data_IF_047567535745
#
_entry.id   IF_047567535745
#
_cell.length_a   1.000
_cell.length_b   1.000
_cell.length_c   1.000
_cell.angle_alpha   90.00
_cell.angle_beta   90.00
_cell.angle_gamma   90.00
#
_symmetry.space_group_name_H-M   'P 1'
#
loop_
_entity.id
_entity.type
_entity.pdbx_description
1 polymer ?
#
# COMPACT_ATOMS: atom_id res chain seq x y z
N UNK A 1 1.87 26.63 29.32
CA UNK A 1 2.61 25.64 29.37
C UNK A 1 2.06 24.52 29.30
N UNK A 2 0.76 24.17 28.75
CA UNK A 2 -0.22 22.92 28.72
C UNK A 2 -0.41 22.05 27.19
N UNK A 3 -0.59 22.87 26.59
CA UNK A 3 -0.82 22.15 25.07
C UNK A 3 0.24 21.39 24.24
N UNK A 4 1.32 21.99 23.58
CA UNK A 4 2.61 21.60 23.21
C UNK A 4 3.36 20.73 23.87
N UNK A 5 3.53 20.93 25.07
CA UNK A 5 4.13 19.73 25.61
C UNK A 5 3.37 18.26 25.66
N UNK A 6 2.15 18.28 26.17
CA UNK A 6 1.28 17.55 25.68
C UNK A 6 0.97 16.75 24.40
N UNK A 7 1.11 17.43 23.82
CA UNK A 7 1.23 16.72 22.31
C UNK A 7 2.29 16.29 21.98
N UNK A 8 3.62 17.05 22.15
CA UNK A 8 5.01 16.29 22.22
C UNK A 8 4.99 14.79 22.74
N UNK A 9 4.36 14.89 24.11
CA UNK A 9 4.45 13.13 24.69
C UNK A 9 3.50 12.35 24.39
N UNK A 10 2.26 12.72 23.85
CA UNK A 10 1.73 12.06 23.17
C UNK A 10 2.37 11.75 21.98
N UNK A 11 3.18 12.25 21.00
CA UNK A 11 3.25 11.99 19.74
C UNK A 11 5.32 10.65 20.07
N UNK A 12 5.58 11.16 21.06
CA UNK A 12 6.72 10.72 22.02
C UNK A 12 5.83 9.10 22.41
N UNK A 13 5.19 9.44 22.81
CA UNK A 13 4.55 7.68 23.55
C UNK A 13 4.11 6.94 21.95
N UNK A 14 3.26 7.50 21.20
CA UNK A 14 2.77 7.26 19.92
C UNK A 14 4.09 6.23 19.46
N UNK A 15 5.31 6.81 19.09
CA UNK A 15 6.69 6.63 18.65
C UNK A 15 7.08 5.80 19.32
N UNK A 16 7.26 5.28 20.34
CA UNK A 16 7.45 4.39 21.34
C UNK A 16 6.76 2.93 21.13
N UNK A 17 5.30 3.40 21.14
CA UNK A 17 4.36 1.93 20.64
C UNK A 17 4.70 1.63 19.54
N UNK A 18 4.99 2.36 18.42
CA UNK A 18 5.43 1.78 17.17
C UNK A 18 6.75 1.39 17.07
N UNK A 19 7.56 1.26 18.21
CA UNK A 19 8.89 0.86 18.06
C UNK A 19 9.13 -0.60 18.28
N UNK A 20 7.83 -1.25 19.32
CA UNK A 20 7.32 -2.60 19.94
C UNK A 20 6.88 -3.08 19.04
N UNK A 21 5.91 -2.70 18.23
CA UNK A 21 5.27 -3.48 17.01
C UNK A 21 6.00 -4.26 16.12
N UNK A 22 5.73 -5.47 16.44
CA UNK A 22 6.29 -6.13 14.73
C UNK A 22 5.31 -6.24 13.57
N UNK A 23 5.55 -5.11 12.73
CA UNK A 23 4.60 -5.01 12.13
C UNK A 23 4.93 -6.04 10.66
N UNK A 24 5.76 -6.97 10.47
CA UNK A 24 6.06 -8.23 9.85
C UNK A 24 4.79 -9.24 10.50
N UNK A 25 4.61 -8.90 11.65
CA UNK A 25 3.61 -10.06 12.08
C UNK A 25 2.40 -9.68 11.93
N UNK A 26 1.93 -8.69 11.62
CA UNK A 26 0.44 -7.99 11.70
C UNK A 26 0.58 -8.30 10.18
N UNK A 27 1.28 -7.77 9.08
CA UNK A 27 0.90 -7.98 8.10
C UNK A 27 0.76 -9.38 7.49
N UNK A 28 1.61 -10.31 7.91
CA UNK A 28 1.65 -11.71 8.28
C UNK A 28 -0.09 -12.29 8.47
N UNK A 29 -0.57 -11.85 9.69
CA UNK A 29 -1.53 -12.28 9.90
C UNK A 29 -2.97 -11.96 9.15
N UNK A 30 -2.75 -10.68 8.71
CA UNK A 30 -3.82 -10.23 7.81
C UNK A 30 -3.85 -10.94 6.63
N UNK A 31 -2.65 -11.35 5.92
CA UNK A 31 -2.57 -12.09 4.49
C UNK A 31 -3.28 -13.66 4.89
N UNK A 32 -2.92 -13.90 5.90
CA UNK A 32 -3.13 -15.54 5.50
C UNK A 32 -4.95 -15.44 6.35
N UNK A 33 -5.24 -14.38 7.12
CA UNK A 33 -6.70 -14.28 6.80
C UNK A 33 -7.45 -14.10 5.40
N UNK A 34 -6.82 -13.08 4.83
CA UNK A 34 -7.21 -12.49 3.98
C UNK A 34 -7.08 -13.72 2.51
N UNK A 35 -6.20 -14.67 2.44
CA UNK A 35 -6.02 -15.45 1.35
C UNK A 35 -7.04 -16.74 2.16
N UNK A 36 -7.45 -17.28 3.58
CA UNK A 36 -8.74 -18.38 3.99
C UNK A 36 -9.67 -17.23 3.23
N UNK A 37 -10.00 -16.24 3.61
CA UNK A 37 -11.38 -15.66 3.43
C UNK A 37 -12.07 -14.93 2.10
N UNK A 38 -10.91 -15.23 1.10
CA UNK A 38 -11.26 -13.93 -0.21
C UNK A 38 -11.17 -15.27 -1.38
N UNK A 39 -12.30 -14.94 -1.67
CA UNK A 39 -12.64 -15.48 -3.11
C UNK A 39 -11.81 -14.57 -4.33
N UNK A 40 -11.26 -13.35 -4.41
CA UNK A 40 -10.41 -12.42 -5.03
C UNK A 40 -9.33 -11.87 -4.38
N UNK A 41 -8.42 -13.10 -4.49
CA UNK A 41 -6.54 -12.37 -3.96
C UNK A 41 -6.39 -11.89 -5.06
N UNK A 42 -5.83 -10.01 -4.78
CA UNK A 42 -5.04 -10.09 -5.35
C UNK A 42 -6.14 -8.20 -6.03
N UNK A 43 -7.21 -8.51 -5.01
CA UNK A 43 -8.22 -7.11 -5.85
C UNK A 43 -8.93 -6.28 -4.24
N UNK A 44 -8.71 -7.30 -3.13
CA UNK A 44 -8.96 -7.05 -1.77
C UNK A 44 -8.18 -5.82 -0.86
N UNK A 45 -7.83 -5.07 -1.67
CA UNK A 45 -6.55 -4.14 -0.92
C UNK A 45 -7.39 -3.50 0.11
N UNK A 46 -8.50 -2.95 0.52
CA UNK A 46 -9.56 -2.43 0.93
C UNK A 46 -9.74 -3.18 2.65
N UNK A 47 -9.89 -4.72 1.79
CA UNK A 47 -10.10 -5.64 3.55
C UNK A 47 -8.96 -5.41 4.04
N UNK A 48 -8.08 -6.15 3.35
CA UNK A 48 -6.35 -6.21 3.90
C UNK A 48 -5.94 -4.24 4.75
N UNK A 49 -6.11 -3.73 4.34
CA UNK A 49 -6.05 -2.51 5.07
C UNK A 49 -6.83 -2.28 5.86
N UNK A 50 -8.48 -2.51 6.31
CA UNK A 50 -9.35 -2.32 7.32
C UNK A 50 -9.00 -3.22 8.09
N UNK A 51 -8.74 -4.65 7.73
CA UNK A 51 -7.57 -5.72 8.71
C UNK A 51 -6.47 -5.74 9.56
N UNK A 52 -6.02 -4.97 9.02
CA UNK A 52 -4.21 -4.44 9.20
C UNK A 52 -4.70 -3.42 10.54
N UNK A 53 -5.66 -2.26 10.15
CA UNK A 53 -6.32 -0.75 11.18
C UNK A 53 -6.74 -1.57 12.30
N UNK A 54 -7.92 -2.42 11.99
CA UNK A 54 -8.24 -3.27 13.23
C UNK A 54 -7.53 -3.84 14.15
N UNK A 55 -6.72 -4.27 13.75
CA UNK A 55 -5.27 -5.14 14.59
C UNK A 55 -4.40 -4.30 15.06
N UNK A 56 -3.70 -3.46 14.52
CA UNK A 56 -2.88 -2.25 14.97
C UNK A 56 -4.00 -1.23 15.88
N UNK A 57 -5.11 -0.94 15.84
CA UNK A 57 -6.31 -0.58 16.84
C UNK A 57 -6.32 -0.96 17.66
N UNK A 58 -5.95 -2.55 17.93
CA UNK A 58 -6.44 -3.26 18.96
C UNK A 58 -4.88 -3.37 20.01
N UNK A 59 -3.71 -2.85 18.96
CA UNK A 59 -2.41 -2.82 19.61
C UNK A 59 -2.16 -1.70 20.46
N UNK A 60 -3.25 -0.46 20.20
CA UNK A 60 -3.31 0.98 20.92
C UNK A 60 -2.41 1.89 19.57
N UNK A 61 -2.13 1.31 18.60
CA UNK A 61 -1.47 2.18 17.68
C UNK A 61 -2.90 2.78 16.87
N UNK A 62 -2.94 4.07 16.33
CA UNK A 62 -3.65 4.83 15.46
C UNK A 62 -3.09 4.58 13.78
N UNK A 63 -4.23 3.90 13.01
CA UNK A 63 -3.89 3.88 11.55
C UNK A 63 -4.70 4.46 10.95
N UNK A 64 -4.48 5.30 9.78
CA UNK A 64 -5.43 6.21 8.87
C UNK A 64 -5.74 5.10 7.65
N UNK A 65 -6.89 4.76 7.19
CA UNK A 65 -6.98 3.67 5.72
C UNK A 65 -6.90 5.31 4.90
N UNK A 66 -6.01 4.88 3.88
CA UNK A 66 -5.73 5.94 2.81
C UNK A 66 -6.58 4.74 1.47
N UNK A 67 -7.55 6.23 0.95
CA UNK A 67 -7.59 5.06 -0.51
C UNK A 67 -7.25 6.19 -1.49
N UNK A 68 -6.40 5.85 -2.85
CA UNK A 68 -5.92 6.38 -3.71
C UNK A 68 -4.96 5.74 -4.87
N UNK A 69 -4.29 6.23 -5.39
CA UNK A 69 -3.54 5.66 -6.68
C UNK A 69 -2.02 5.20 -5.96
N UNK A 70 -1.80 4.32 -6.34
CA UNK A 70 -0.50 3.37 -6.27
C UNK A 70 0.17 2.73 -7.46
N UNK A 71 1.42 2.66 -7.80
CA UNK A 71 2.13 1.83 -8.40
C UNK A 71 3.73 1.74 -8.00
N UNK A 72 4.15 0.57 -8.18
CA UNK A 72 5.36 0.15 -8.14
C UNK A 72 6.20 -0.32 -9.29
N UNK A 73 7.35 -0.26 -8.98
CA UNK A 73 8.35 -0.54 -9.84
C UNK A 73 8.80 -1.85 -9.42
N UNK A 74 8.39 -3.23 -9.98
CA UNK A 74 8.59 -4.26 -9.14
C UNK A 74 9.65 -5.62 -9.86
N UNK A 75 10.40 -4.44 -11.13
CA UNK A 75 11.63 -5.36 -11.56
C UNK A 75 11.96 -4.39 -12.43
N UNK A 76 13.62 -4.63 -13.37
CA UNK A 76 14.09 -3.92 -14.22
C UNK A 76 13.62 -3.84 -15.56
N UNK A 77 12.72 -4.27 -15.92
CA UNK A 77 12.38 -4.26 -17.47
C UNK A 77 11.41 -3.00 -17.76
N UNK A 78 11.37 -2.53 -18.94
CA UNK A 78 10.51 -1.16 -18.73
C UNK A 78 8.45 -1.50 -18.57
N UNK A 79 8.48 -2.57 -18.67
CA UNK A 79 6.92 -3.02 -18.46
C UNK A 79 7.37 -3.33 -17.10
N UNK A 80 8.16 -3.10 -16.23
CA UNK A 80 7.88 -3.78 -14.99
C UNK A 80 6.99 -3.19 -13.88
N UNK A 81 6.21 -2.52 -14.16
CA UNK A 81 5.49 -1.72 -13.20
C UNK A 81 3.55 -2.47 -12.89
N UNK A 82 3.15 -2.20 -11.78
CA UNK A 82 2.36 -2.48 -11.36
C UNK A 82 1.53 -1.39 -10.80
N UNK A 83 0.40 -1.06 -11.60
CA UNK A 83 -0.14 0.46 -11.28
C UNK A 83 -1.64 0.15 -10.86
N UNK A 84 -2.32 1.26 -9.91
CA UNK A 84 -3.39 1.51 -9.80
C UNK A 84 -4.03 2.89 -10.26
N UNK A 85 -3.17 3.61 -11.07
CA UNK A 85 -3.55 4.81 -11.39
C UNK A 85 -4.32 4.35 -12.36
N UNK A 86 -5.10 5.40 -13.20
CA UNK A 86 -5.93 5.67 -14.22
C UNK A 86 -5.05 5.68 -15.47
N UNK A 87 -4.95 4.71 -16.50
CA UNK A 87 -4.71 4.85 -17.62
C UNK A 87 -5.74 5.97 -18.67
N UNK A 88 -5.16 6.48 -19.47
CA UNK A 88 -6.10 7.43 -20.24
C UNK A 88 -7.48 6.60 -21.24
N UNK A 89 -6.68 5.36 -21.36
CA UNK A 89 -7.02 4.35 -22.63
C UNK A 89 -7.99 3.00 -22.00
N UNK A 90 -7.85 2.84 -20.47
CA UNK A 90 -8.73 2.12 -19.88
C UNK A 90 -10.04 1.79 -19.88
N UNK A 91 -10.67 0.30 -20.49
CA UNK A 91 -12.33 0.67 -20.83
C UNK A 91 -12.27 0.60 -19.32
N UNK A 92 -13.46 1.42 -18.89
CA UNK A 92 -14.10 1.34 -17.28
C UNK A 92 -14.95 -0.20 -17.64
N UNK A 93 -14.26 -0.66 -16.72
CA UNK A 93 -15.00 -2.47 -16.45
C UNK A 93 -14.06 -4.13 -16.23
N UNK A 94 -12.60 -3.41 -16.66
CA UNK A 94 -11.71 -4.44 -17.12
C UNK A 94 -10.97 -5.04 -15.76
N UNK A 95 -12.03 -5.04 -14.39
CA UNK A 95 -11.19 -5.53 -13.33
C UNK A 95 -10.15 -5.22 -12.33
N UNK A 96 -9.82 -4.34 -12.96
CA UNK A 96 -8.76 -3.80 -12.13
C UNK A 96 -9.17 -2.45 -10.99
N UNK A 97 -9.34 -2.54 -10.08
CA UNK A 97 -10.01 -1.66 -8.87
C UNK A 97 -8.78 -0.32 -9.55
N UNK A 98 -9.37 0.49 -9.89
CA UNK A 98 -8.70 2.14 -10.35
C UNK A 98 -8.54 2.73 -9.05
N UNK A 99 -8.40 2.05 -7.87
CA UNK A 99 -7.54 2.65 -6.75
C UNK A 99 -7.20 1.89 -5.76
N UNK A 100 -6.43 1.97 -4.92
CA UNK A 100 -5.26 1.42 -3.75
C UNK A 100 -5.88 1.52 -2.84
N UNK A 101 -5.77 0.42 -1.43
CA UNK A 101 -6.11 1.03 -0.25
C UNK A 101 -5.01 0.62 0.76
N UNK A 102 -4.11 1.10 1.68
CA UNK A 102 -3.02 1.47 2.59
C UNK A 102 -3.31 1.93 3.76
N UNK A 103 -2.37 1.34 4.67
CA UNK A 103 -2.53 2.92 6.13
C UNK A 103 -1.23 3.81 6.02
N UNK A 104 -1.97 4.47 6.73
CA UNK A 104 -0.78 5.90 7.27
C UNK A 104 -1.04 5.76 8.79
N UNK A 105 0.59 5.46 9.32
CA UNK A 105 0.90 5.35 10.55
C UNK A 105 1.77 7.06 10.75
N UNK A 106 1.24 8.00 11.24
CA UNK A 106 1.75 9.05 11.38
C UNK A 106 2.44 10.14 10.15
N UNK A 107 3.74 9.78 9.37
CA UNK A 107 4.40 10.30 8.41
C UNK A 107 5.11 8.97 7.37
N UNK A 108 4.46 8.05 7.74
CA UNK A 108 4.69 6.58 7.01
C UNK A 108 3.42 5.92 6.51
N UNK A 109 3.59 5.25 5.47
CA UNK A 109 3.02 4.44 4.71
C UNK A 109 3.37 2.82 5.01
N UNK A 110 2.26 1.87 5.42
CA UNK A 110 2.10 0.51 5.73
C UNK A 110 1.03 -0.19 4.74
N UNK A 111 1.69 -0.63 3.84
CA UNK A 111 1.28 -1.76 2.95
C UNK A 111 0.99 -2.83 3.31
N UNK A 112 0.14 -4.06 3.63
CA UNK A 112 0.19 -4.92 3.78
C UNK A 112 -0.20 -6.18 2.43
N UNK A 113 -0.04 -5.55 1.18
CA UNK A 113 -0.88 -6.19 0.17
C UNK A 113 0.39 -6.46 -0.62
N UNK A 114 1.84 -5.73 -0.58
CA UNK A 114 2.80 -6.26 -1.29
C UNK A 114 3.41 -7.51 -2.04
N UNK A 115 2.74 -8.65 -0.93
CA UNK A 115 3.09 -9.85 -1.16
C UNK A 115 2.35 -10.40 -2.30
N UNK A 116 1.37 -9.87 -2.92
CA UNK A 116 0.68 -10.03 -3.90
C UNK A 116 1.02 -9.69 -5.07
N UNK A 117 2.41 -8.97 -5.26
CA UNK A 117 2.62 -8.48 -6.67
C UNK A 117 2.98 -9.48 -7.69
N UNK A 118 3.41 -10.89 -7.74
CA UNK A 118 4.03 -11.75 -8.31
C UNK A 118 1.93 -12.47 -8.72
N UNK A 119 1.28 -12.45 -8.32
CA UNK A 119 -0.17 -12.84 -8.46
C UNK A 119 -0.90 -11.78 -9.47
N UNK A 120 -0.49 -10.07 -8.83
CA UNK A 120 -0.82 -8.89 -10.19
C UNK A 120 -0.16 -9.19 -11.22
N UNK A 121 0.83 -9.37 -11.49
CA UNK A 121 1.70 -9.31 -12.81
C UNK A 121 1.54 -10.45 -13.36
N UNK A 122 0.93 -11.53 -12.84
CA UNK A 122 0.55 -12.98 -13.88
C UNK A 122 -1.00 -12.30 -14.26
N UNK A 123 -1.78 -11.64 -13.62
CA UNK A 123 -3.28 -11.78 -14.30
C UNK A 123 -3.26 -10.32 -15.39
N UNK A 124 -2.13 -9.21 -15.02
CA UNK A 124 -2.22 -8.20 -16.10
C UNK A 124 -1.47 -8.75 -17.19
N UNK A 125 -0.67 -9.77 -17.07
CA UNK A 125 0.37 -10.18 -18.41
C UNK A 125 -0.75 -11.28 -18.88
N UNK A 126 -1.37 -11.69 -18.55
CA UNK A 126 -2.79 -12.72 -18.89
C UNK A 126 -3.77 -12.13 -19.64
N UNK A 127 -3.90 -10.70 -19.32
CA UNK A 127 -4.52 -9.47 -19.64
C UNK A 127 -4.10 -8.86 -21.12
N UNK A 128 -2.93 -8.46 -20.86
CA UNK A 128 -2.37 -7.76 -22.43
C UNK A 128 -1.42 -8.30 -22.68
N UNK A 129 -1.05 -9.91 -22.87
CA UNK A 129 -0.01 -10.40 -23.38
C UNK A 129 1.32 -9.81 -22.63
N UNK A 130 1.92 -9.27 -21.87
CA UNK A 130 2.89 -8.73 -21.41
C UNK A 130 3.38 -10.04 -20.45
N UNK A 131 5.09 -9.29 -20.37
CA UNK A 131 5.76 -10.18 -19.43
C UNK A 131 6.61 -9.56 -18.11
N UNK A 132 6.06 -9.30 -17.35
CA UNK A 132 6.06 -8.89 -16.00
C UNK A 132 7.56 -9.03 -15.28
N UNK A 133 8.63 -8.94 -14.80
CA UNK A 133 9.29 -9.71 -13.98
C UNK A 133 9.19 -9.04 -12.39
N UNK A 134 9.18 -10.21 -11.88
CA UNK A 134 8.80 -9.30 -10.25
C UNK A 134 10.11 -9.66 -9.48
N UNK A 135 11.31 -9.28 -9.45
CA UNK A 135 12.69 -9.01 -8.93
C UNK A 135 12.34 -8.54 -7.45
N UNK A 136 11.49 -7.67 -6.87
CA UNK A 136 10.95 -6.51 -5.22
C UNK A 136 9.43 -6.92 -5.42
N UNK A 137 9.35 -7.98 -4.65
CA UNK A 137 8.42 -8.26 -3.52
C UNK A 137 8.43 -8.26 -2.22
N UNK A 138 8.09 -6.97 -1.76
CA UNK A 138 8.72 -7.30 0.18
C UNK A 138 6.95 -7.82 0.70
N UNK A 139 7.16 -8.74 1.61
CA UNK A 139 5.74 -9.42 2.22
C UNK A 139 5.18 -7.79 2.86
N UNK A 140 5.59 -7.02 3.28
CA UNK A 140 4.69 -5.84 3.09
C UNK A 140 5.89 -4.62 2.68
N UNK A 141 4.80 -3.44 2.51
CA UNK A 141 5.86 -2.07 2.43
C UNK A 141 5.82 -1.31 3.71
N UNK A 142 6.81 -0.89 4.44
CA UNK A 142 7.03 -0.23 5.43
C UNK A 142 8.13 1.05 5.02
N UNK A 143 7.84 1.85 4.73
CA UNK A 143 8.60 3.59 4.29
C UNK A 143 7.91 4.83 4.87
N UNK A 144 8.47 5.97 4.87
CA UNK A 144 8.41 7.29 5.23
C UNK A 144 7.58 7.60 3.73
N UNK A 145 6.68 8.38 3.55
CA UNK A 145 5.68 9.41 2.70
C UNK A 145 6.22 10.22 1.67
N UNK A 146 7.64 10.69 2.78
CA UNK A 146 8.42 11.56 1.67
C UNK A 146 9.28 10.63 0.95
N UNK A 147 9.59 9.35 0.85
CA UNK A 147 10.28 8.92 0.00
C UNK A 147 9.42 8.21 -1.28
N UNK A 148 7.90 8.08 -1.00
CA UNK A 148 7.11 8.05 -2.16
C UNK A 148 7.55 8.86 -3.18
N UNK A 149 7.57 7.95 -4.42
CA UNK A 149 7.96 9.14 -5.72
C UNK A 149 6.38 9.26 -6.66
N UNK A 150 7.04 10.37 -7.81
CA UNK A 150 5.86 10.57 -8.33
C UNK A 150 5.61 9.05 -9.47
N UNK A 151 4.26 9.25 -9.85
CA UNK A 151 4.22 8.10 -11.21
C UNK A 151 5.22 8.17 -12.14
N UNK A 152 5.76 8.79 -12.62
CA UNK A 152 6.73 9.29 -13.72
C UNK A 152 7.97 9.00 -13.03
N UNK A 153 8.26 8.87 -11.85
CA UNK A 153 9.76 8.27 -11.64
C UNK A 153 9.82 6.63 -11.33
N UNK A 154 8.79 6.33 -10.72
CA UNK A 154 8.16 5.08 -10.84
C UNK A 154 8.45 4.13 -11.94
N UNK A 155 7.71 4.57 -13.09
CA UNK A 155 7.16 4.53 -14.15
C UNK A 155 9.14 4.64 -15.16
N UNK A 156 9.75 5.22 -15.07
CA UNK A 156 10.81 4.99 -15.33
C UNK A 156 12.09 4.66 -14.59
N UNK A 157 12.59 4.01 -13.64
CA UNK A 157 12.88 3.88 -12.50
C UNK A 157 13.98 2.73 -13.36
N UNK A 158 15.26 2.54 -13.74
CA UNK A 158 16.30 1.31 -14.20
C UNK A 158 16.17 -0.02 -13.02
N UNK A 159 15.21 0.13 -12.12
CA UNK A 159 15.38 -0.70 -10.68
C UNK A 159 14.05 -0.92 -10.04
N UNK A 160 13.69 -2.29 -9.34
CA UNK A 160 12.71 -2.27 -8.25
C UNK A 160 13.03 -1.58 -7.67
N UNK A 161 11.92 -1.68 -6.03
CA UNK A 161 12.39 -1.04 -5.04
C UNK A 161 11.45 0.36 -5.02
N UNK A 162 11.11 1.11 -5.77
CA UNK A 162 10.67 2.44 -6.03
C UNK A 162 8.78 2.25 -6.16
N UNK A 163 8.15 3.27 -5.47
CA UNK A 163 6.90 3.14 -5.43
C UNK A 163 6.11 4.56 -5.03
N UNK A 164 4.92 4.47 -5.63
CA UNK A 164 4.79 5.96 -5.84
C UNK A 164 2.87 5.51 -5.10
N UNK A 165 2.49 6.47 -4.34
CA UNK A 165 1.46 6.73 -3.05
C UNK A 165 0.90 8.34 -3.24
N UNK A 166 -0.51 8.16 -4.01
CA UNK A 166 -0.63 9.35 -3.65
C UNK A 166 -2.61 9.52 -3.26
N UNK A 167 -2.47 9.70 -2.25
CA UNK A 167 -4.29 9.66 -1.55
C UNK A 167 -5.17 10.55 -2.18
N UNK A 168 -6.37 10.19 -2.00
CA UNK A 168 -7.02 11.46 -2.86
C UNK A 168 -8.13 11.41 -1.09
N UNK A 169 -7.95 12.98 -1.28
CA UNK A 169 -8.13 13.39 0.02
C UNK A 169 -10.02 13.37 -0.13
N UNK A 170 -10.49 13.19 0.74
CA UNK A 170 -12.13 13.36 0.95
C UNK A 170 -12.34 14.69 0.47
N UNK A 171 -13.37 14.51 -0.44
CA UNK A 171 -14.47 16.22 -0.74
C UNK A 171 -14.70 16.56 0.70
N UNK A 172 -14.52 17.65 1.12
CA UNK A 172 -15.01 18.50 1.62
C UNK A 172 -16.51 19.15 0.87
N UNK A 173 -17.46 17.76 1.71
CA UNK A 173 -18.74 18.50 1.23
C UNK A 173 -19.24 19.51 1.72
N UNK A 174 -19.30 20.94 0.76
CA UNK A 174 -19.40 22.05 1.05
C UNK A 174 -21.21 21.85 1.82
#
# INVERSE_FOLDING_TARGET
MGQAKQRRMAQEREKALFSEIDLARVAGAVQRVCAAASGNLGVDCFDQALLAQSVLQRLGVHAEIVIGYAAWRVGPGGGDVISHYPASDTPVGTGAAFFHAWLKLGESIFDVTTNTFRLKATLLDAMDGGKTVVAWEPQYLWMPMADSRSLREVTMAMRGGIASYLGVSSFSVQ
#
